data_IF_473096365396
#
_entry.id   IF_473096365396
#
_cell.length_a   1.000
_cell.length_b   1.000
_cell.length_c   1.000
_cell.angle_alpha   90.00
_cell.angle_beta   90.00
_cell.angle_gamma   90.00
#
_symmetry.space_group_name_H-M   'P 1'
#
loop_
_entity.id
_entity.type
_entity.pdbx_description
1 polymer ?
#
# COMPACT_ATOMS: atom_id res chain seq x y z
N UNK A 1 -43.65 17.80 -1.19
CA UNK A 1 -42.36 17.47 -1.55
C UNK A 1 -41.48 16.23 -1.18
N UNK A 2 -41.13 15.55 -2.11
CA UNK A 2 -40.49 14.19 -1.40
C UNK A 2 -38.62 14.29 -1.62
N UNK A 3 -38.30 14.01 -0.40
CA UNK A 3 -36.69 14.12 -0.40
C UNK A 3 -36.03 13.50 -1.66
N UNK A 4 -35.62 14.13 -2.23
CA UNK A 4 -34.30 13.42 -3.53
C UNK A 4 -33.61 13.06 -2.34
N UNK A 5 -33.67 11.29 -2.44
CA UNK A 5 -31.95 10.57 -1.64
C UNK A 5 -31.13 11.06 -2.89
N UNK A 6 -30.17 10.93 -2.23
CA UNK A 6 -28.57 11.42 -3.23
C UNK A 6 -28.61 10.02 -3.59
N UNK A 7 -28.68 9.83 -4.87
CA UNK A 7 -28.15 8.95 -6.25
C UNK A 7 -26.98 7.92 -5.76
N UNK A 8 -27.38 6.61 -6.02
CA UNK A 8 -26.26 6.04 -6.04
C UNK A 8 -25.11 6.01 -6.97
N UNK A 9 -24.08 6.87 -6.57
CA UNK A 9 -22.78 7.19 -7.74
C UNK A 9 -22.65 5.95 -8.40
N UNK A 10 -22.44 5.91 -9.53
CA UNK A 10 -22.43 5.31 -10.34
C UNK A 10 -20.87 4.49 -10.25
N UNK A 11 -20.32 3.43 -10.07
CA UNK A 11 -19.00 3.78 -10.16
C UNK A 11 -18.75 2.96 -11.72
N UNK A 12 -17.95 3.14 -12.72
CA UNK A 12 -17.80 3.01 -13.59
C UNK A 12 -16.79 1.46 -13.56
N UNK A 13 -17.13 0.69 -14.10
CA UNK A 13 -17.01 -0.74 -13.70
C UNK A 13 -15.35 -1.10 -14.40
N UNK A 14 -14.47 -1.32 -13.63
CA UNK A 14 -13.07 -1.24 -13.56
C UNK A 14 -12.76 -2.78 -14.38
N UNK A 15 -12.11 -2.45 -16.06
CA UNK A 15 -12.14 -3.39 -16.70
C UNK A 15 -11.16 -4.32 -16.43
N UNK A 16 -11.14 -5.60 -16.44
CA UNK A 16 -10.24 -6.69 -15.76
C UNK A 16 -8.60 -7.06 -16.58
N UNK A 17 -8.77 -6.67 -17.47
CA UNK A 17 -7.13 -6.28 -17.84
C UNK A 17 -6.86 -4.31 -18.27
N UNK A 18 -5.99 -4.38 -17.27
CA UNK A 18 -5.55 -2.83 -17.87
C UNK A 18 -5.24 -2.79 -18.70
N UNK A 19 -5.88 -1.45 -19.78
CA UNK A 19 -5.29 -0.80 -20.42
C UNK A 19 -3.68 -0.79 -20.95
N UNK A 20 -3.47 -0.78 -22.19
CA UNK A 20 -1.62 -0.60 -22.26
C UNK A 20 -1.60 0.57 -22.77
N UNK A 21 -0.64 0.79 -22.11
CA UNK A 21 -0.25 2.64 -22.47
C UNK A 21 1.20 2.98 -22.48
N UNK A 22 1.86 2.43 -23.54
CA UNK A 22 3.43 2.84 -23.55
C UNK A 22 3.94 4.48 -23.62
N UNK A 23 4.75 4.82 -22.61
CA UNK A 23 5.41 6.26 -22.64
C UNK A 23 6.33 6.45 -24.24
N UNK A 24 6.15 8.13 -24.58
CA UNK A 24 6.63 8.16 -26.09
C UNK A 24 7.99 8.80 -25.60
N UNK A 25 8.55 9.40 -24.05
CA UNK A 25 9.71 9.86 -23.80
C UNK A 25 10.25 9.40 -22.31
N UNK A 26 11.40 9.00 -21.96
CA UNK A 26 12.15 8.70 -20.81
C UNK A 26 11.31 9.28 -19.28
N UNK A 27 10.57 10.52 -19.52
CA UNK A 27 9.93 11.84 -18.59
C UNK A 27 8.66 11.10 -18.64
N UNK A 28 7.93 10.68 -19.51
CA UNK A 28 6.11 10.30 -19.69
C UNK A 28 5.55 9.22 -18.49
N UNK A 29 6.10 8.49 -17.72
CA UNK A 29 5.95 7.67 -16.99
C UNK A 29 4.33 8.25 -16.17
N UNK A 30 4.62 9.06 -15.78
CA UNK A 30 3.33 9.94 -14.91
C UNK A 30 2.18 10.20 -15.73
N UNK A 31 2.39 10.98 -16.94
CA UNK A 31 1.22 10.78 -17.85
C UNK A 31 0.36 9.42 -18.22
N UNK A 32 1.52 8.48 -18.64
CA UNK A 32 1.08 6.85 -19.22
C UNK A 32 0.55 6.72 -18.21
N UNK A 33 0.82 6.26 -16.91
CA UNK A 33 0.26 5.56 -15.85
C UNK A 33 -1.49 6.31 -15.25
N UNK A 34 -1.46 7.88 -15.47
CA UNK A 34 -2.61 8.13 -15.09
C UNK A 34 -3.60 7.85 -16.17
N UNK A 35 -2.89 7.99 -17.73
CA UNK A 35 -3.93 7.28 -18.50
C UNK A 35 -4.52 6.36 -18.72
N UNK A 36 -3.62 5.53 -18.66
CA UNK A 36 -3.43 3.78 -18.37
C UNK A 36 -4.92 3.77 -16.87
N UNK A 37 -5.05 3.98 -15.89
CA UNK A 37 -5.67 3.96 -14.83
C UNK A 37 -7.16 4.82 -15.44
N UNK A 38 -6.66 5.61 -15.60
CA UNK A 38 -8.20 6.45 -16.07
C UNK A 38 -9.34 5.69 -17.16
N UNK A 39 -8.16 5.42 -18.49
CA UNK A 39 -8.82 4.20 -19.48
C UNK A 39 -9.37 2.84 -18.69
N UNK A 40 -8.53 2.56 -17.57
CA UNK A 40 -9.20 1.36 -16.96
C UNK A 40 -10.58 1.14 -16.11
N UNK A 41 -10.90 2.81 -15.80
CA UNK A 41 -11.76 2.69 -15.56
C UNK A 41 -12.87 3.28 -16.09
N UNK A 42 -12.78 3.75 -17.53
CA UNK A 42 -13.39 3.92 -19.01
C UNK A 42 -13.76 5.56 -19.34
N UNK A 43 -12.73 6.14 -18.67
CA UNK A 43 -12.10 6.83 -18.80
C UNK A 43 -11.41 7.54 -20.61
N UNK A 44 -11.75 8.07 -21.76
CA UNK A 44 -10.97 7.88 -22.55
C UNK A 44 -10.20 9.65 -23.07
N UNK A 45 -8.67 9.24 -22.39
CA UNK A 45 -8.24 10.69 -22.67
C UNK A 45 -7.13 11.27 -23.87
N UNK A 46 -6.66 12.11 -24.12
CA UNK A 46 -5.97 12.70 -25.20
C UNK A 46 -3.85 12.25 -24.06
N UNK A 47 -3.29 11.92 -24.73
CA UNK A 47 -1.97 11.17 -23.90
C UNK A 47 -1.97 12.83 -24.18
N UNK A 48 -1.70 13.24 -25.15
CA UNK A 48 -0.95 15.28 -25.31
C UNK A 48 -1.55 15.64 -24.07
N UNK A 49 -2.68 15.61 -24.07
CA UNK A 49 -3.58 16.68 -23.16
C UNK A 49 -2.79 16.44 -21.85
N UNK A 50 -3.10 14.62 -21.24
CA UNK A 50 -2.49 14.44 -19.86
C UNK A 50 -1.55 14.95 -19.90
N UNK A 51 0.04 14.96 -20.93
CA UNK A 51 1.35 15.14 -20.68
C UNK A 51 1.25 16.45 -20.04
N UNK A 52 0.94 17.64 -20.66
CA UNK A 52 0.93 18.90 -20.37
C UNK A 52 0.12 19.50 -19.26
N UNK A 53 -1.23 18.59 -19.26
CA UNK A 53 -1.91 19.23 -17.76
C UNK A 53 -0.77 18.33 -16.53
N UNK A 54 -0.18 17.44 -17.19
CA UNK A 54 0.72 16.85 -15.43
C UNK A 54 2.05 17.59 -15.50
N UNK A 55 2.43 18.83 -16.82
CA UNK A 55 3.23 19.64 -16.12
C UNK A 55 5.04 18.68 -16.46
N UNK A 56 4.78 18.01 -17.40
CA UNK A 56 5.77 16.93 -17.64
C UNK A 56 6.77 17.69 -17.88
N UNK A 57 8.08 17.82 -17.23
CA UNK A 57 9.02 18.45 -17.76
C UNK A 57 10.84 17.07 -17.80
N UNK A 58 11.72 18.03 -18.14
CA UNK A 58 13.04 17.57 -18.11
C UNK A 58 13.16 15.80 -16.66
N UNK A 59 12.93 16.57 -15.53
CA UNK A 59 12.52 15.81 -14.15
C UNK A 59 11.57 14.75 -14.09
N UNK A 60 10.44 14.40 -15.70
CA UNK A 60 9.37 13.79 -15.12
C UNK A 60 8.02 14.44 -14.50
N UNK A 61 7.39 14.02 -14.11
CA UNK A 61 5.95 14.65 -13.22
C UNK A 61 5.70 14.13 -11.79
N UNK A 62 5.63 15.01 -11.29
CA UNK A 62 5.13 14.88 -9.33
C UNK A 62 4.29 14.62 -8.76
N UNK A 63 4.33 13.40 -8.06
CA UNK A 63 2.76 12.63 -7.30
C UNK A 63 1.80 13.69 -7.38
N UNK A 64 2.35 14.68 -6.94
CA UNK A 64 0.89 15.70 -6.79
C UNK A 64 0.22 15.96 -7.81
N UNK A 65 1.04 16.37 -9.34
CA UNK A 65 0.29 17.08 -9.96
C UNK A 65 -0.24 16.14 -10.47
N UNK A 66 0.21 14.18 -10.61
CA UNK A 66 -0.76 13.16 -11.09
C UNK A 66 -2.16 13.02 -10.10
N UNK A 67 -1.80 13.05 -8.49
CA UNK A 67 -2.71 13.51 -7.92
C UNK A 67 -4.06 14.21 -7.90
N UNK A 68 -3.49 15.60 -8.52
CA UNK A 68 -4.96 16.61 -9.05
C UNK A 68 -5.08 16.39 -9.78
N UNK A 69 -4.81 16.34 -10.90
CA UNK A 69 -5.14 15.71 -12.15
C UNK A 69 -6.24 14.30 -11.97
N UNK A 70 -6.16 13.18 -11.68
CA UNK A 70 -6.53 12.62 -12.07
C UNK A 70 -7.81 12.91 -10.89
N UNK A 71 -8.11 13.90 -10.05
CA UNK A 71 -9.32 14.43 -8.97
C UNK A 71 -10.30 14.95 -10.08
N UNK A 72 -9.60 15.95 -11.01
CA UNK A 72 -9.84 16.78 -12.05
C UNK A 72 -10.49 15.87 -12.87
N UNK A 73 -9.87 14.86 -12.82
CA UNK A 73 -10.37 13.82 -14.25
C UNK A 73 -12.33 13.09 -13.47
N UNK A 74 -12.38 13.30 -11.71
CA UNK A 74 -13.50 12.59 -11.73
C UNK A 74 -13.00 11.01 -10.90
N UNK A 75 -11.68 11.15 -11.03
CA UNK A 75 -11.07 9.83 -10.21
C UNK A 75 -11.03 10.01 -8.82
N UNK A 76 -11.18 9.36 -7.53
CA UNK A 76 -11.08 9.58 -6.17
C UNK A 76 -9.59 9.60 -5.94
N UNK A 77 -8.30 9.80 -5.76
CA UNK A 77 -7.25 9.52 -5.68
C UNK A 77 -6.34 10.17 -4.61
N UNK A 78 -6.17 9.73 -3.89
CA UNK A 78 -5.01 9.82 -2.47
C UNK A 78 -3.89 9.46 -2.67
N UNK A 79 -2.90 9.95 -2.13
CA UNK A 79 -1.45 9.87 -1.50
C UNK A 79 -1.97 8.97 -0.48
N UNK A 80 -0.68 7.41 -0.30
CA UNK A 80 -0.99 7.02 0.73
C UNK A 80 0.75 6.36 0.83
N UNK A 81 1.12 6.53 2.22
CA UNK A 81 2.17 5.62 2.73
C UNK A 81 1.32 4.82 3.43
N UNK A 82 2.49 3.72 2.63
CA UNK A 82 1.82 2.13 3.72
C UNK A 82 2.90 0.90 3.73
N UNK A 83 3.08 0.30 4.35
CA UNK A 83 3.91 -1.02 4.41
C UNK A 83 4.00 -1.30 3.28
N UNK A 84 4.89 -1.97 2.57
CA UNK A 84 5.16 -2.97 0.86
C UNK A 84 4.75 -4.02 0.92
N UNK A 85 4.07 -4.68 1.71
CA UNK A 85 3.59 -6.28 1.75
C UNK A 85 2.18 -5.45 2.50
N UNK A 86 1.59 -4.11 2.53
CA UNK A 86 0.40 -3.99 2.67
C UNK A 86 -0.28 -3.36 0.83
N UNK A 87 0.54 -3.25 0.28
CA UNK A 87 -0.42 -3.44 -1.51
C UNK A 87 -0.99 -3.90 -2.19
N UNK A 88 -0.14 -5.48 -1.82
CA UNK A 88 -0.96 -6.49 -2.58
C UNK A 88 -1.77 -7.16 -1.61
N UNK A 89 -2.70 -7.50 -0.22
CA UNK A 89 -2.97 -7.33 0.41
C UNK A 89 -4.35 -7.41 0.05
N UNK A 90 -5.32 -8.30 -0.43
CA UNK A 90 -6.88 -7.66 -0.74
C UNK A 90 -7.53 -6.51 0.96
N UNK A 91 -7.17 -7.73 1.32
CA UNK A 91 -8.14 -6.57 2.65
C UNK A 91 -7.49 -5.22 3.17
N UNK A 92 -6.17 -4.77 2.62
CA UNK A 92 -6.19 -3.47 2.59
C UNK A 92 -6.67 -2.57 1.38
N UNK A 93 -7.58 -3.31 0.16
CA UNK A 93 -8.23 -2.03 -0.49
C UNK A 93 -7.27 -1.05 -1.26
N UNK A 94 -6.40 -1.79 -1.26
CA UNK A 94 -5.11 -0.40 -1.98
C UNK A 94 -5.06 -0.11 -3.54
N UNK A 95 -5.47 -1.68 -4.36
CA UNK A 95 -5.25 -1.61 -5.79
C UNK A 95 -6.84 -0.85 -6.44
N UNK A 96 -6.61 -0.36 -7.69
CA UNK A 96 -5.29 0.22 -8.30
C UNK A 96 -4.46 0.88 -7.41
N UNK A 97 -3.24 0.98 -7.98
CA UNK A 97 -2.89 2.03 -7.46
C UNK A 97 -1.16 2.07 -8.45
N UNK A 98 -1.25 3.73 -8.61
CA UNK A 98 0.22 4.33 -9.33
C UNK A 98 1.10 4.21 -8.37
N UNK A 99 2.41 3.41 -8.66
CA UNK A 99 3.42 2.81 -7.81
C UNK A 99 4.09 3.85 -8.27
N UNK A 100 5.56 3.75 -7.42
CA UNK A 100 6.97 4.18 -7.61
C UNK A 100 7.75 2.67 -7.84
N UNK A 101 8.40 2.31 -8.68
CA UNK A 101 9.38 1.09 -8.58
C UNK A 101 11.07 1.50 -9.13
N UNK A 102 11.86 0.81 -8.76
CA UNK A 102 13.14 1.44 -8.80
C UNK A 102 13.81 0.36 -10.38
N UNK A 103 14.39 0.73 -11.12
CA UNK A 103 14.35 0.31 -12.63
C UNK A 103 16.01 0.20 -12.70
N UNK A 104 16.55 -0.87 -13.16
CA UNK A 104 17.89 -1.79 -13.04
C UNK A 104 18.76 -0.70 -12.87
N UNK A 105 18.83 0.81 -14.04
CA UNK A 105 19.64 1.73 -13.39
C UNK A 105 19.48 2.30 -12.67
N UNK A 106 18.59 2.64 -11.02
CA UNK A 106 18.49 3.45 -10.29
C UNK A 106 18.14 4.32 -10.32
N UNK A 107 17.06 4.75 -11.24
CA UNK A 107 16.38 5.71 -11.21
C UNK A 107 14.47 5.15 -10.97
N UNK A 108 13.97 6.15 -10.23
CA UNK A 108 12.10 6.19 -9.78
C UNK A 108 11.36 5.93 -11.13
N UNK A 109 10.42 5.19 -11.10
CA UNK A 109 9.79 5.05 -12.06
C UNK A 109 7.92 4.62 -11.97
N UNK A 110 7.27 5.19 -12.42
CA UNK A 110 6.03 5.09 -12.56
C UNK A 110 5.71 3.69 -13.02
N UNK A 111 4.55 2.73 -12.43
CA UNK A 111 3.91 1.79 -12.70
C UNK A 111 2.49 1.82 -12.23
N UNK A 112 1.25 1.21 -12.84
CA UNK A 112 0.17 0.45 -12.21
C UNK A 112 0.34 -0.46 -11.65
N UNK A 113 0.43 -0.76 -10.32
CA UNK A 113 -0.19 -2.08 -10.02
C UNK A 113 -1.77 -2.12 -10.30
N UNK A 114 -2.07 -2.98 -11.04
CA UNK A 114 -3.87 -2.98 -10.93
C UNK A 114 -4.79 -3.75 -10.63
N UNK A 115 -4.46 -5.42 -10.23
CA UNK A 115 -4.90 -5.95 -9.80
C UNK A 115 -4.20 -7.06 -9.39
N UNK A 116 -4.42 -8.44 -8.50
CA UNK A 116 -3.71 -9.49 -8.59
C UNK A 116 -4.30 -10.54 -8.02
N UNK A 117 -3.85 -11.57 -9.30
CA UNK A 117 -4.56 -13.10 -9.61
C UNK A 117 -3.85 -13.94 -9.28
N UNK A 118 -4.46 -14.92 -7.71
CA UNK A 118 -3.22 -15.61 -7.27
C UNK A 118 -1.82 -15.26 -6.73
N UNK A 119 -1.12 -15.95 -7.00
CA UNK A 119 0.69 -15.23 -6.76
C UNK A 119 0.65 -14.49 -7.55
N UNK A 120 0.50 -13.79 -8.38
CA UNK A 120 0.38 -12.70 -10.01
C UNK A 120 -0.21 -11.54 -9.36
N UNK A 121 0.52 -10.32 -10.33
CA UNK A 121 0.32 -9.45 -10.37
C UNK A 121 0.19 -8.43 -11.17
N UNK A 122 -1.20 -7.93 -11.97
CA UNK A 122 -1.61 -7.28 -13.15
C UNK A 122 -0.75 -6.03 -12.81
N UNK A 123 0.45 -5.72 -13.19
CA UNK A 123 1.17 -4.70 -13.73
C UNK A 123 1.17 -3.95 -15.11
N UNK A 124 1.09 -2.73 -15.36
CA UNK A 124 1.55 -1.77 -16.22
C UNK A 124 2.51 -0.85 -15.85
N UNK A 125 3.33 -1.51 -17.12
CA UNK A 125 5.06 -0.25 -17.07
C UNK A 125 4.85 0.23 -18.19
N UNK A 126 5.00 1.21 -18.51
CA UNK A 126 5.00 2.48 -19.20
C UNK A 126 6.37 1.93 -20.57
N UNK A 127 7.29 1.54 -19.50
CA UNK A 127 8.62 1.33 -20.76
C UNK A 127 8.47 0.10 -21.37
N UNK A 128 7.66 -0.84 -20.32
CA UNK A 128 7.81 -1.70 -21.11
C UNK A 128 6.51 -3.04 -21.74
N UNK A 129 5.02 -2.43 -21.16
CA UNK A 129 3.72 -2.37 -21.57
C UNK A 129 3.40 -3.42 -20.36
N UNK A 130 2.18 -3.78 -20.38
CA UNK A 130 1.46 -4.76 -19.38
C UNK A 130 2.07 -6.26 -19.19
N UNK A 131 2.84 -6.82 -17.81
CA UNK A 131 3.77 -7.15 -17.38
C UNK A 131 2.60 -8.33 -16.05
N UNK A 132 2.81 -9.51 -16.46
CA UNK A 132 2.54 -10.52 -14.80
C UNK A 132 3.80 -10.71 -13.95
N UNK A 133 4.42 -10.21 -12.98
CA UNK A 133 5.37 -10.08 -12.13
C UNK A 133 4.49 -11.52 -10.91
N UNK A 134 5.44 -12.28 -10.53
CA UNK A 134 5.06 -12.71 -8.86
C UNK A 134 5.06 -12.04 -7.90
N UNK A 135 4.36 -11.79 -6.77
CA UNK A 135 3.99 -11.14 -5.67
C UNK A 135 5.40 -10.59 -5.44
N UNK A 136 6.13 -12.00 -4.83
CA UNK A 136 7.19 -11.23 -4.18
C UNK A 136 8.34 -11.07 -5.27
N UNK A 137 8.61 -10.66 -6.32
CA UNK A 137 9.46 -10.24 -7.49
C UNK A 137 8.85 -8.69 -7.57
N UNK A 138 7.81 -8.60 -7.56
CA UNK A 138 7.33 -7.34 -7.85
C UNK A 138 7.30 -6.45 -6.62
N UNK A 139 7.40 -7.22 -5.70
CA UNK A 139 7.84 -6.17 -4.33
C UNK A 139 9.38 -6.12 -4.08
N UNK A 140 10.01 -6.77 -4.37
CA UNK A 140 11.27 -6.46 -4.80
C UNK A 140 11.90 -5.12 -5.92
N UNK A 141 10.98 -4.97 -6.75
CA UNK A 141 11.06 -4.18 -7.39
C UNK A 141 10.66 -2.72 -6.94
N UNK A 142 9.91 -2.68 -5.94
CA UNK A 142 8.86 -1.57 -5.34
C UNK A 142 10.36 -0.46 -4.73
N UNK A 143 9.54 1.08 -5.21
CA UNK A 143 10.98 1.83 -4.24
C UNK A 143 10.28 2.30 -2.73
N UNK A 144 11.58 2.18 -1.98
CA UNK A 144 10.70 1.79 -0.55
C UNK A 144 12.03 3.04 0.02
N UNK A 145 10.52 4.38 0.58
CA UNK A 145 11.33 5.01 0.87
C UNK A 145 11.15 5.24 2.68
N UNK A 146 11.77 5.94 2.88
CA UNK A 146 11.55 5.69 4.46
C UNK A 146 11.24 7.68 5.59
N UNK A 147 10.35 7.82 5.69
CA UNK A 147 9.86 8.62 6.42
C UNK A 147 9.84 8.64 8.06
N UNK A 148 10.01 9.82 8.37
CA UNK A 148 9.12 10.01 9.85
C UNK A 148 8.04 10.28 9.64
N UNK A 149 7.19 9.57 10.83
CA UNK A 149 5.84 10.04 10.89
C UNK A 149 5.39 10.17 12.72
N UNK A 150 4.44 11.43 12.48
CA UNK A 150 4.14 11.28 13.87
C UNK A 150 3.84 10.42 14.56
N UNK A 151 3.81 9.99 16.10
CA UNK A 151 3.58 8.33 16.28
C UNK A 151 2.04 8.33 16.27
N UNK A 152 1.52 9.95 16.68
CA UNK A 152 0.42 9.93 16.84
C UNK A 152 -0.68 9.92 15.98
N UNK A 153 -0.38 10.18 14.64
CA UNK A 153 -0.41 9.72 13.53
C UNK A 153 -0.42 8.57 13.07
N UNK A 154 0.56 7.28 13.18
CA UNK A 154 0.57 6.27 13.26
C UNK A 154 -0.61 5.68 13.99
N UNK A 155 -0.45 5.81 15.01
CA UNK A 155 -1.16 4.95 16.24
C UNK A 155 -2.46 5.29 15.65
N UNK A 156 -3.39 6.16 15.20
CA UNK A 156 -4.40 6.36 15.00
C UNK A 156 -4.63 5.44 13.70
N UNK A 157 -3.97 5.58 12.81
CA UNK A 157 -3.91 4.57 11.37
C UNK A 157 -3.93 3.23 11.65
N UNK A 158 -3.08 2.84 12.65
CA UNK A 158 -3.04 1.58 13.13
C UNK A 158 -4.00 1.20 14.34
N UNK A 159 -5.14 1.70 14.37
CA UNK A 159 -6.48 1.55 14.97
C UNK A 159 -7.32 1.61 13.94
N UNK A 160 -7.38 2.07 13.19
CA UNK A 160 -8.05 2.23 11.51
C UNK A 160 -8.71 0.41 10.99
N UNK A 161 -9.87 0.45 10.92
CA UNK A 161 -10.22 -0.65 10.08
C UNK A 161 -9.37 -1.13 8.90
N UNK A 162 -8.84 -0.27 8.31
CA UNK A 162 -7.97 -0.46 7.46
C UNK A 162 -6.89 -1.18 7.31
N UNK A 163 -6.04 -0.93 8.69
CA UNK A 163 -4.82 -1.40 9.10
C UNK A 163 -5.18 -2.91 9.65
N UNK A 164 -6.75 -2.78 10.41
CA UNK A 164 -6.73 -4.12 11.22
C UNK A 164 -7.05 -5.01 10.50
N UNK A 165 -7.61 -5.27 9.20
CA UNK A 165 -8.09 -6.11 8.75
C UNK A 165 -6.86 -6.60 8.18
N UNK A 166 -6.10 -6.19 7.33
CA UNK A 166 -4.87 -6.63 7.13
C UNK A 166 -3.61 -7.27 8.23
N UNK A 167 -4.03 -6.81 9.55
CA UNK A 167 -3.24 -7.07 10.94
C UNK A 167 -4.07 -8.38 11.29
N UNK A 168 -5.18 -8.62 11.14
CA UNK A 168 -6.58 -9.75 11.21
C UNK A 168 -5.66 -10.96 10.67
N UNK A 169 -5.72 -10.37 8.98
CA UNK A 169 -5.10 -11.52 8.08
C UNK A 169 -3.75 -11.93 8.78
N UNK A 170 -2.85 -11.12 9.15
CA UNK A 170 -1.14 -11.88 9.04
C UNK A 170 -1.69 -12.63 10.11
N UNK A 171 -1.76 -12.78 11.59
CA UNK A 171 -2.15 -12.81 12.54
C UNK A 171 -2.61 -14.79 12.24
N UNK A 172 -4.00 -14.83 11.58
CA UNK A 172 -4.68 -16.32 11.27
C UNK A 172 -3.20 -16.42 9.97
N UNK A 173 -2.63 -15.72 9.34
CA UNK A 173 -1.76 -16.94 8.41
C UNK A 173 -0.77 -17.31 8.98
N UNK A 174 -0.29 -16.87 10.18
CA UNK A 174 0.89 -17.10 11.37
C UNK A 174 0.19 -18.46 12.61
N UNK A 175 -1.08 -18.53 11.87
CA UNK A 175 -1.91 -19.70 12.26
C UNK A 175 -2.97 -19.18 14.33
N UNK A 176 -3.08 -18.19 14.51
CA UNK A 176 -3.78 -17.66 15.47
C UNK A 176 -5.17 -17.77 15.08
N UNK A 177 -5.34 -18.16 15.45
CA UNK A 177 -7.32 -18.63 15.95
C UNK A 177 -7.63 -17.06 15.46
N UNK A 178 -9.15 -17.08 14.94
CA UNK A 178 -9.90 -15.87 14.64
C UNK A 178 -10.19 -15.39 16.02
N UNK A 179 -11.02 -15.82 16.96
CA UNK A 179 -11.14 -14.79 18.37
C UNK A 179 -9.81 -15.20 18.74
N UNK A 180 -9.14 -15.83 19.17
CA UNK A 180 -7.44 -14.94 19.87
C UNK A 180 -6.69 -14.06 18.71
N UNK A 181 -7.29 -13.98 17.73
CA UNK A 181 -6.72 -13.03 16.93
C UNK A 181 -6.84 -11.32 17.50
N UNK A 182 -8.33 -11.58 17.61
CA UNK A 182 -9.31 -10.51 18.00
C UNK A 182 -9.40 -9.87 19.54
N UNK A 183 -9.14 -11.22 20.11
CA UNK A 183 -8.97 -10.47 21.62
C UNK A 183 -7.07 -9.79 21.64
N UNK A 184 -6.18 -10.59 21.06
CA UNK A 184 -4.98 -9.61 20.82
C UNK A 184 -5.17 -8.33 20.07
N UNK A 185 -5.11 -8.39 19.72
CA UNK A 185 -5.62 -6.82 18.80
C UNK A 185 -6.32 -5.70 19.87
N UNK A 186 -7.54 -6.23 20.27
CA UNK A 186 -8.10 -5.68 21.56
C UNK A 186 -7.37 -5.40 22.59
N UNK A 187 -6.12 -6.18 22.56
CA UNK A 187 -5.68 -6.12 24.10
C UNK A 187 -4.08 -5.27 23.61
N UNK A 188 -3.77 -5.17 22.32
CA UNK A 188 -3.12 -4.33 21.79
C UNK A 188 -3.06 -2.71 21.39
N UNK A 189 -4.71 -2.55 21.39
CA UNK A 189 -5.56 -1.63 21.18
C UNK A 189 -5.47 -0.76 22.52
N UNK A 190 -5.16 -1.40 23.54
CA UNK A 190 -5.78 -0.83 24.94
C UNK A 190 -4.86 -0.08 25.53
N UNK A 191 -3.48 0.22 25.01
CA UNK A 191 -2.24 1.10 25.02
C UNK A 191 -2.86 2.04 24.50
N UNK A 192 -3.21 3.16 24.71
CA UNK A 192 -3.37 4.53 24.07
C UNK A 192 -1.71 4.54 23.38
N UNK A 193 -0.83 4.11 23.55
CA UNK A 193 0.84 4.76 22.89
C UNK A 193 0.34 3.75 21.49
N UNK A 194 1.73 4.02 20.64
CA UNK A 194 2.02 2.84 19.60
C UNK A 194 1.92 1.53 20.05
N UNK A 195 3.19 1.53 20.77
CA UNK A 195 3.70 0.22 21.08
C UNK A 195 3.35 -0.88 21.14
N UNK A 196 2.44 -1.14 21.68
CA UNK A 196 1.81 -2.39 22.09
C UNK A 196 1.08 -2.90 20.39
N UNK A 197 0.49 -2.28 20.19
CA UNK A 197 -0.30 -2.19 18.95
C UNK A 197 1.06 -2.73 17.57
N UNK A 198 2.31 -1.72 17.71
CA UNK A 198 3.25 -2.57 17.04
C UNK A 198 3.80 -3.78 17.22
N UNK A 199 4.17 -3.78 18.30
CA UNK A 199 4.52 -5.21 19.27
C UNK A 199 3.96 -5.95 18.50
N UNK A 200 2.49 -6.13 18.04
CA UNK A 200 1.60 -7.33 18.13
C UNK A 200 1.93 -7.50 16.75
N UNK A 201 2.19 -6.40 15.12
CA UNK A 201 2.08 -6.41 14.11
C UNK A 201 3.92 -7.01 13.83
N UNK A 202 4.69 -6.84 14.71
CA UNK A 202 6.13 -7.11 14.53
C UNK A 202 6.40 -8.32 14.48
N UNK A 203 5.72 -9.06 16.17
CA UNK A 203 5.48 -10.53 16.26
C UNK A 203 4.76 -11.36 15.70
N UNK A 204 3.66 -10.82 14.75
CA UNK A 204 3.18 -11.40 13.22
C UNK A 204 4.08 -11.72 12.18
N UNK A 205 4.35 -10.48 11.84
CA UNK A 205 5.66 -10.23 10.80
C UNK A 205 7.00 -10.96 11.20
N UNK A 206 7.73 -11.14 12.19
CA UNK A 206 8.62 -12.05 12.67
C UNK A 206 8.08 -13.54 12.52
N UNK A 207 6.94 -13.89 13.21
CA UNK A 207 6.63 -15.45 12.84
C UNK A 207 6.24 -15.67 11.23
N UNK A 208 5.37 -14.73 10.35
CA UNK A 208 5.31 -15.10 8.91
C UNK A 208 6.84 -15.20 8.56
N UNK A 209 8.03 -14.73 8.83
CA UNK A 209 9.51 -15.03 8.17
C UNK A 209 10.38 -16.11 8.60
N UNK A 210 9.74 -16.84 10.32
CA UNK A 210 9.97 -17.87 9.91
C UNK A 210 9.50 -18.98 9.40
N UNK A 211 7.93 -18.98 8.80
CA UNK A 211 7.45 -19.77 8.33
C UNK A 211 7.39 -19.44 6.42
N UNK A 212 7.62 -18.43 6.14
CA UNK A 212 8.12 -18.27 5.32
C UNK A 212 10.11 -18.91 4.65
N UNK A 213 10.90 -18.83 5.63
CA UNK A 213 11.69 -19.86 5.78
C UNK A 213 11.82 -21.56 6.08
N UNK A 214 10.76 -21.43 6.18
CA UNK A 214 10.74 -23.12 6.55
C UNK A 214 11.11 -23.46 8.11
N UNK A 215 11.69 -22.47 8.84
CA UNK A 215 11.66 -22.85 9.89
C UNK A 215 10.77 -23.31 11.12
N UNK A 216 9.69 -23.09 10.69
CA UNK A 216 8.40 -23.72 11.22
C UNK A 216 7.18 -23.80 10.31
N UNK A 217 6.65 -24.40 10.94
CA UNK A 217 4.86 -24.68 9.96
C UNK A 217 3.68 -24.12 10.98
N UNK A 218 2.77 -23.44 10.20
CA UNK A 218 1.67 -22.67 10.46
C UNK A 218 0.94 -23.27 11.41
N UNK A 219 0.55 -22.94 12.90
CA UNK A 219 -0.45 -23.85 13.79
C UNK A 219 -0.38 -23.49 14.88
N UNK A 220 -0.95 -24.25 16.14
CA UNK A 220 -0.43 -24.02 17.34
C UNK A 220 0.53 -23.45 17.95
N UNK A 221 1.59 -24.15 17.32
CA UNK A 221 2.99 -23.59 17.94
C UNK A 221 3.42 -22.04 17.62
N UNK A 222 3.54 -21.76 16.20
CA UNK A 222 3.77 -20.29 15.64
C UNK A 222 2.58 -19.42 16.16
N UNK A 223 1.38 -20.21 16.57
CA UNK A 223 0.30 -19.07 17.34
C UNK A 223 0.68 -18.61 18.61
N UNK A 224 1.54 -19.91 19.43
CA UNK A 224 2.12 -19.52 20.91
C UNK A 224 3.17 -18.62 21.22
N UNK A 225 4.11 -18.53 19.74
CA UNK A 225 5.37 -17.83 19.06
C UNK A 225 4.92 -16.87 19.11
N UNK A 226 3.63 -16.49 18.47
CA UNK A 226 3.45 -14.89 18.14
C UNK A 226 3.16 -13.98 19.27
N UNK A 227 1.97 -14.98 19.87
CA UNK A 227 2.01 -14.65 21.66
C UNK A 227 2.69 -14.25 22.70
N UNK A 228 3.49 -14.97 22.59
CA UNK A 228 4.52 -14.90 22.96
C UNK A 228 5.65 -14.06 22.87
N UNK A 229 5.90 -13.52 21.64
CA UNK A 229 6.60 -12.75 21.06
C UNK A 229 5.92 -10.99 21.43
N UNK A 230 4.56 -11.06 21.23
CA UNK A 230 3.69 -9.91 21.69
C UNK A 230 3.72 -9.52 23.50
N UNK A 231 3.95 -10.36 24.15
CA UNK A 231 3.91 -10.28 25.97
C UNK A 231 5.38 -10.26 25.80
N UNK A 232 6.35 -10.33 25.57
CA UNK A 232 8.19 -9.92 25.24
C UNK A 232 8.18 -8.81 25.04
N UNK A 233 7.71 -8.58 23.97
CA UNK A 233 7.52 -6.99 22.99
C UNK A 233 6.94 -5.43 23.87
N UNK A 234 6.16 -6.09 24.95
CA UNK A 234 5.03 -5.04 25.62
C UNK A 234 6.10 -4.54 27.06
N UNK A 235 6.98 -5.28 26.71
CA UNK A 235 8.01 -5.22 28.11
C UNK A 235 8.73 -4.00 27.89
N UNK A 236 9.38 -2.72 28.86
CA UNK A 236 10.16 -1.84 28.53
C UNK A 236 11.78 -2.23 28.18
N UNK A 237 11.90 -3.05 27.88
CA UNK A 237 13.47 -4.05 27.66
C UNK A 237 13.16 -4.34 26.37
N UNK A 238 11.64 -4.29 25.84
CA UNK A 238 11.85 -4.54 24.40
C UNK A 238 12.36 -3.74 23.35
N UNK A 239 12.44 -2.48 23.39
CA UNK A 239 13.09 -1.15 22.55
C UNK A 239 14.59 -2.02 22.53
N UNK A 240 14.89 -2.59 23.15
CA UNK A 240 16.15 -2.80 23.63
C UNK A 240 17.29 -3.93 22.64
N UNK A 241 16.08 -4.90 22.77
CA UNK A 241 16.38 -5.95 21.48
C UNK A 241 16.05 -6.10 20.18
N UNK A 242 15.51 -4.41 19.45
CA UNK A 242 15.33 -4.75 18.01
C UNK A 242 13.90 -5.36 17.39
N UNK A 243 13.23 -5.53 18.15
CA UNK A 243 11.96 -6.32 17.72
C UNK A 243 11.47 -5.43 17.41
N UNK A 244 11.35 -4.01 16.81
CA UNK A 244 10.62 -3.10 16.69
C UNK A 244 11.20 -2.16 15.01
N UNK A 245 12.61 -3.24 14.69
CA UNK A 245 12.94 -2.60 13.39
C UNK A 245 12.49 -2.25 12.67
N UNK A 246 11.37 -2.21 11.98
CA UNK A 246 10.33 -1.52 11.13
C UNK A 246 9.88 0.25 11.88
N UNK A 247 9.61 0.40 13.04
CA UNK A 247 9.01 1.29 13.71
C UNK A 247 10.01 1.66 14.62
N UNK A 248 11.30 2.15 14.63
CA UNK A 248 12.05 2.93 15.69
C UNK A 248 11.38 4.55 15.79
N UNK A 249 11.23 4.35 16.87
CA UNK A 249 10.95 6.08 17.55
C UNK A 249 11.35 6.69 17.70
N UNK A 250 11.91 7.95 17.49
CA UNK A 250 13.05 8.89 17.53
C UNK A 250 11.93 10.46 17.60
N UNK A 251 12.41 10.96 18.73
CA UNK A 251 11.70 12.44 19.74
C UNK A 251 10.12 12.23 18.86
N UNK A 252 9.45 11.12 19.31
CA UNK A 252 7.83 11.64 18.99
C UNK A 252 7.49 10.77 17.95
N UNK A 253 8.36 10.31 16.86
CA UNK A 253 8.03 10.50 15.60
C UNK A 253 8.59 8.92 15.45
N UNK A 254 8.06 7.98 14.15
CA UNK A 254 8.08 6.65 13.95
C UNK A 254 8.64 6.66 13.02
N UNK A 255 9.72 5.79 12.81
CA UNK A 255 9.98 5.90 11.21
C UNK A 255 9.25 4.34 10.74
N UNK A 256 8.88 4.96 9.41
CA UNK A 256 8.32 3.87 8.46
C UNK A 256 8.48 3.55 7.49
N UNK A 257 9.03 2.29 7.23
CA UNK A 257 9.50 1.76 6.06
C UNK A 257 8.27 1.34 5.32
N UNK A 258 7.72 2.01 3.79
CA UNK A 258 6.78 1.77 2.74
C UNK A 258 6.73 2.31 1.69
N UNK A 259 5.81 1.84 0.67
CA UNK A 259 5.64 3.18 -0.35
C UNK A 259 5.45 4.54 -0.18
N UNK A 260 6.06 4.97 -0.06
CA UNK A 260 5.44 6.74 0.34
C UNK A 260 5.99 7.69 -0.64
N UNK A 261 5.10 8.61 -0.65
CA UNK A 261 5.06 9.96 -1.07
C UNK A 261 6.33 10.22 -0.51
N UNK A 262 7.39 10.54 -0.86
CA UNK A 262 8.16 11.91 -0.92
C UNK A 262 7.86 13.07 -1.93
N UNK A 263 8.13 14.28 -1.56
CA UNK A 263 7.49 15.63 -2.52
C UNK A 263 7.67 15.24 -4.10
N UNK A 264 8.57 14.13 -4.48
CA UNK A 264 8.53 13.73 -5.94
C UNK A 264 8.42 12.29 -6.00
N UNK A 265 7.95 11.29 -5.04
CA UNK A 265 7.96 10.10 -5.86
C UNK A 265 7.08 9.51 -4.06
N UNK A 266 5.76 8.46 -4.97
CA UNK A 266 4.77 8.05 -3.90
C UNK A 266 3.69 6.76 -4.82
N UNK A 267 2.90 6.44 -4.08
CA UNK A 267 1.99 5.58 -4.64
C UNK A 267 0.51 6.30 -4.57
N UNK A 268 -0.80 6.07 -5.54
CA UNK A 268 -1.63 6.72 -5.73
C UNK A 268 -2.67 5.37 -5.70
N UNK A 269 -3.56 5.61 -4.20
CA UNK A 269 -4.97 4.61 -4.71
C UNK A 269 -6.02 5.45 -5.45
N UNK A 270 -6.41 4.77 -6.38
CA UNK A 270 -7.24 4.89 -7.60
C UNK A 270 -8.11 4.54 -7.85
N UNK A 271 -9.51 5.35 -6.96
CA UNK A 271 -10.62 5.03 -6.51
C UNK A 271 -12.00 5.73 -8.06
N UNK A 272 -12.94 4.93 -8.62
CA UNK A 272 -13.73 5.66 -9.39
C UNK A 272 -14.59 6.38 -8.80
N UNK A 273 -15.02 7.67 -8.87
CA UNK A 273 -15.97 8.57 -8.12
C UNK A 273 -17.46 8.50 -8.63
N UNK A 274 -17.53 7.48 -9.49
CA UNK A 274 -18.79 7.30 -10.41
C UNK A 274 -19.80 8.80 -10.72
N UNK A 275 -19.85 9.91 -10.95
CA UNK A 275 -20.73 10.87 -11.95
C UNK A 275 -19.84 11.97 -12.51
N UNK A 276 -20.05 12.05 -14.25
CA UNK A 276 -20.21 12.77 -14.74
C UNK A 276 -22.03 12.92 -14.92
#
# INVERSE_FOLDING_TARGET
MAPILPGAKARHPRRFLVPEVVQTSGTDCGPATLKCAAEGFGLHLSYGRLREACQTDVDGSSIDAIQDLARRLGLEARQVLLPEDHLLVPEADVLPAIVVVRQPVGLPHFVVAWSTLGPWVQVMDPGTGRRWPLRRAFRDELYLHTMRVPASGWRRWAGSEEYLRVLLRRLRQVGVGARAAERLVTRGLQDPAWRSIAALDAAARMVASLLGSGGLSAGATSARLCEALFDGGNGADALQVGWIAEYHSIDGNIRFRGQAGDDRAGGFQLKSTGSL
#
